data_IF_324719678867
#
_entry.id   IF_324719678867
#
_cell.length_a   1.000
_cell.length_b   1.000
_cell.length_c   1.000
_cell.angle_alpha   90.00
_cell.angle_beta   90.00
_cell.angle_gamma   90.00
#
_symmetry.space_group_name_H-M   'P 1'
#
loop_
_entity.id
_entity.type
_entity.pdbx_description
1 polymer ?
#
# COMPACT_ATOMS: atom_id res chain seq x y z
N UNK A 1 -3.54 14.19 -16.39
CA UNK A 1 -4.95 13.78 -16.63
C UNK A 1 -5.37 12.99 -15.27
N UNK A 2 -4.42 12.27 -14.52
CA UNK A 2 -4.75 11.13 -13.00
C UNK A 2 -4.61 12.85 -11.89
N UNK A 3 -3.81 13.34 -12.06
CA UNK A 3 -4.14 14.11 -10.86
C UNK A 3 -5.00 15.42 -10.71
N UNK A 4 -5.73 15.58 -11.92
CA UNK A 4 -6.48 16.63 -12.16
C UNK A 4 -7.67 15.68 -12.31
N UNK A 5 -8.05 14.54 -12.11
CA UNK A 5 -8.99 13.66 -11.75
C UNK A 5 -9.21 13.56 -10.70
N UNK A 6 -8.52 13.38 -9.71
CA UNK A 6 -7.94 13.17 -8.50
C UNK A 6 -7.98 13.90 -7.91
N UNK A 7 -8.04 15.29 -8.11
CA UNK A 7 -8.07 16.21 -7.54
C UNK A 7 -9.39 17.00 -7.89
N UNK A 8 -10.31 16.52 -8.82
CA UNK A 8 -12.05 17.28 -9.45
C UNK A 8 -12.88 15.94 -8.46
N UNK A 9 -12.10 14.46 -8.30
CA UNK A 9 -13.49 13.97 -7.46
C UNK A 9 -12.98 13.86 -5.90
N UNK A 10 -11.99 14.47 -5.69
CA UNK A 10 -11.54 14.76 -4.26
C UNK A 10 -12.52 16.12 -3.67
N UNK A 11 -12.83 17.05 -4.38
CA UNK A 11 -13.12 18.36 -4.36
C UNK A 11 -14.92 18.30 -4.48
N UNK A 12 -15.30 17.36 -5.37
CA UNK A 12 -16.70 16.51 -4.98
C UNK A 12 -17.13 15.61 -4.04
N UNK A 13 -15.88 14.88 -3.55
CA UNK A 13 -16.11 14.09 -2.43
C UNK A 13 -16.65 15.23 -1.07
N UNK A 14 -15.47 16.43 -1.00
CA UNK A 14 -15.71 17.61 -0.06
C UNK A 14 -17.24 17.95 -0.07
N UNK A 15 -17.45 18.09 -1.18
CA UNK A 15 -19.05 18.83 -1.72
C UNK A 15 -20.01 18.00 -1.12
N UNK A 16 -19.83 17.07 -1.30
CA UNK A 16 -21.31 15.58 -1.28
C UNK A 16 -20.59 15.53 0.44
N UNK A 17 -19.62 15.56 1.32
CA UNK A 17 -19.74 15.32 2.57
C UNK A 17 -19.88 16.66 3.58
N UNK A 18 -20.53 17.24 3.48
CA UNK A 18 -20.59 17.97 4.62
C UNK A 18 -20.62 17.83 5.89
N UNK A 19 -19.81 18.65 6.55
CA UNK A 19 -19.84 18.28 8.29
C UNK A 19 -21.37 17.99 8.84
N UNK A 20 -22.27 18.57 8.88
CA UNK A 20 -23.45 18.48 9.08
C UNK A 20 -24.48 16.75 8.65
N UNK A 21 -23.92 16.29 7.90
CA UNK A 21 -23.85 14.68 7.67
C UNK A 21 -23.83 13.93 8.84
N UNK A 22 -24.63 12.59 8.78
CA UNK A 22 -24.45 11.72 9.69
C UNK A 22 -22.78 10.70 9.35
N UNK A 23 -22.90 10.06 10.20
CA UNK A 23 -21.69 9.38 10.01
C UNK A 23 -21.75 8.04 8.93
N UNK A 24 -22.74 7.59 8.99
CA UNK A 24 -23.27 6.47 8.05
C UNK A 24 -23.09 6.89 6.42
N UNK A 25 -23.64 8.20 6.47
CA UNK A 25 -24.27 8.73 5.06
C UNK A 25 -22.48 9.06 4.41
N UNK A 26 -22.10 9.88 5.49
CA UNK A 26 -20.28 10.06 4.55
C UNK A 26 -19.73 8.55 4.39
N UNK A 27 -19.84 7.70 4.73
CA UNK A 27 -19.17 6.61 4.49
C UNK A 27 -19.67 5.59 3.66
N UNK A 28 -21.51 5.98 3.13
CA UNK A 28 -21.47 5.55 1.97
C UNK A 28 -21.29 6.53 0.76
N UNK A 29 -21.35 7.84 1.05
CA UNK A 29 -21.02 8.66 0.02
C UNK A 29 -19.67 8.60 -0.57
N UNK A 30 -18.82 8.06 0.44
CA UNK A 30 -16.96 7.92 0.04
C UNK A 30 -17.16 6.37 -0.50
N UNK A 31 -17.58 5.55 -0.35
CA UNK A 31 -17.58 4.64 -0.85
C UNK A 31 -18.08 4.67 -2.36
N UNK A 32 -19.16 5.18 -2.27
CA UNK A 32 -19.77 5.48 -4.02
C UNK A 32 -18.76 6.31 -4.91
N UNK A 33 -18.34 7.36 -4.24
CA UNK A 33 -17.32 8.34 -4.85
C UNK A 33 -15.87 7.44 -4.99
N UNK A 34 -15.41 6.41 -3.53
CA UNK A 34 -14.53 5.76 -4.26
C UNK A 34 -14.54 4.94 -5.77
N UNK A 35 -15.87 4.21 -5.51
CA UNK A 35 -16.22 3.16 -6.46
C UNK A 35 -16.41 3.75 -7.81
N UNK A 36 -17.14 4.83 -7.84
CA UNK A 36 -17.17 6.00 -9.26
C UNK A 36 -15.83 5.63 -9.82
N UNK A 37 -15.12 6.44 -8.88
CA UNK A 37 -13.46 6.89 -9.33
C UNK A 37 -12.82 5.95 -9.95
N UNK A 38 -13.11 4.54 -9.46
CA UNK A 38 -12.42 3.48 -9.84
C UNK A 38 -12.98 3.23 -11.93
N UNK A 39 -14.33 2.76 -11.52
CA UNK A 39 -15.08 3.24 -12.70
C UNK A 39 -14.57 3.99 -14.08
N UNK A 40 -14.69 5.08 -13.54
CA UNK A 40 -13.85 6.05 -14.58
C UNK A 40 -12.26 6.00 -14.90
N UNK A 41 -11.88 5.88 -13.78
CA UNK A 41 -10.19 5.67 -13.64
C UNK A 41 -10.05 4.28 -15.04
N UNK A 42 -11.04 3.45 -14.88
CA UNK A 42 -10.70 1.77 -15.94
C UNK A 42 -11.13 2.67 -17.07
N UNK A 43 -12.18 3.42 -17.63
CA UNK A 43 -12.92 3.89 -18.85
C UNK A 43 -11.49 5.01 -19.68
N UNK A 44 -10.81 5.49 -18.63
CA UNK A 44 -9.84 6.24 -19.11
C UNK A 44 -8.60 5.81 -19.27
N UNK A 45 -8.38 4.46 -19.12
CA UNK A 45 -7.21 3.48 -18.84
C UNK A 45 -5.90 4.53 -17.92
N UNK A 46 -6.45 5.14 -16.76
CA UNK A 46 -5.58 5.31 -15.86
C UNK A 46 -5.92 4.57 -14.45
N UNK A 47 -4.45 4.14 -13.72
CA UNK A 47 -4.61 3.57 -12.89
C UNK A 47 -5.60 4.21 -11.52
N UNK A 48 -6.46 3.43 -11.17
CA UNK A 48 -7.38 3.73 -10.34
C UNK A 48 -7.04 3.93 -8.39
N UNK A 49 -5.83 2.75 -8.65
CA UNK A 49 -4.49 3.09 -7.47
C UNK A 49 -3.85 3.84 -7.04
N UNK A 50 -3.61 4.78 -7.94
CA UNK A 50 -2.67 5.94 -8.31
C UNK A 50 -3.47 7.28 -7.86
N UNK A 51 -4.97 6.96 -8.78
CA UNK A 51 -5.69 7.93 -8.59
C UNK A 51 -6.53 7.93 -7.45
N UNK A 52 -6.63 6.71 -6.52
CA UNK A 52 -7.42 6.89 -4.99
C UNK A 52 -6.55 7.73 -4.08
N UNK A 53 -4.91 7.08 -4.15
CA UNK A 53 -4.12 8.17 -3.74
C UNK A 53 -4.03 9.64 -3.81
N UNK A 54 -4.25 9.74 -5.02
CA UNK A 54 -4.05 11.75 -5.33
C UNK A 54 -5.35 11.87 -4.88
N UNK A 55 -6.55 11.67 -4.96
CA UNK A 55 -7.64 12.11 -4.62
C UNK A 55 -7.62 12.09 -2.68
N UNK A 56 -7.35 10.92 -1.83
CA UNK A 56 -7.32 11.33 -0.77
C UNK A 56 -5.91 12.14 -0.46
N UNK A 57 -4.72 12.13 -1.01
CA UNK A 57 -3.94 13.32 -0.30
C UNK A 57 -5.09 14.71 -0.58
N UNK A 58 -5.40 14.79 -1.95
CA UNK A 58 -6.37 16.14 -2.22
C UNK A 58 -6.75 16.16 -1.11
N UNK A 59 -8.08 15.52 -0.64
CA UNK A 59 -8.97 15.46 -0.01
C UNK A 59 -8.46 15.36 1.58
N UNK A 60 -7.31 14.93 1.75
CA UNK A 60 -7.18 15.51 3.34
C UNK A 60 -6.06 17.01 3.38
N UNK A 61 -5.98 17.39 2.08
CA UNK A 61 -5.27 18.81 2.30
C UNK A 61 -6.27 19.86 2.33
N UNK A 62 -7.79 19.56 1.98
CA UNK A 62 -8.48 20.38 1.77
C UNK A 62 -9.81 20.60 3.18
N UNK A 63 -10.01 19.20 3.69
CA UNK A 63 -11.13 19.13 4.45
C UNK A 63 -10.19 19.43 5.94
N UNK A 64 -8.93 19.00 6.62
CA UNK A 64 -8.49 19.27 7.77
C UNK A 64 -8.68 18.79 8.55
N UNK A 65 -10.15 17.70 8.31
CA UNK A 65 -10.62 16.96 9.53
C UNK A 65 -10.56 15.34 9.01
N UNK A 66 -10.00 14.57 9.85
CA UNK A 66 -9.99 12.85 9.77
C UNK A 66 -10.99 12.50 9.95
N UNK A 67 -12.38 13.05 10.26
CA UNK A 67 -13.30 12.19 10.89
C UNK A 67 -13.58 11.11 9.50
N UNK A 68 -13.81 11.37 8.50
CA UNK A 68 -13.92 9.83 6.89
C UNK A 68 -12.68 9.63 6.97
N UNK A 69 -11.87 9.81 7.31
CA UNK A 69 -10.59 9.12 7.46
C UNK A 69 -10.31 7.52 8.42
N UNK A 70 -11.19 8.30 9.62
CA UNK A 70 -11.42 7.29 10.83
C UNK A 70 -12.57 6.24 10.29
N UNK A 71 -13.64 6.79 9.57
CA UNK A 71 -14.96 5.87 9.18
C UNK A 71 -14.31 4.91 8.17
N UNK A 72 -13.98 5.17 6.81
CA UNK A 72 -13.17 4.67 6.36
C UNK A 72 -11.96 3.15 6.84
N UNK A 73 -10.97 3.79 7.83
CA UNK A 73 -10.16 2.90 8.61
C UNK A 73 -11.29 1.84 9.32
N UNK A 74 -12.16 2.26 9.94
CA UNK A 74 -13.13 1.35 10.83
C UNK A 74 -14.07 0.54 9.70
N UNK A 75 -13.96 0.80 8.58
CA UNK A 75 -14.40 -0.32 7.27
C UNK A 75 -13.37 -1.03 6.78
N UNK A 76 -12.51 -1.05 7.07
CA UNK A 76 -11.37 -1.43 6.25
C UNK A 76 -10.60 -2.81 6.59
N UNK A 77 -11.28 -3.22 7.83
CA UNK A 77 -10.65 -4.30 8.57
C UNK A 77 -11.52 -5.81 7.92
N UNK A 78 -13.12 -5.84 7.68
CA UNK A 78 -13.54 -6.81 6.89
C UNK A 78 -13.04 -7.02 5.70
N UNK A 79 -12.42 -5.55 4.69
CA UNK A 79 -12.10 -6.10 3.50
C UNK A 79 -10.58 -6.30 3.46
N UNK A 80 -9.96 -6.20 4.18
CA UNK A 80 -8.57 -6.44 4.53
C UNK A 80 -8.73 -8.02 4.72
N UNK A 81 -9.57 -8.46 5.82
CA UNK A 81 -10.01 -10.07 6.14
C UNK A 81 -9.64 -10.99 5.07
N UNK A 82 -11.25 -9.94 4.02
CA UNK A 82 -11.80 -11.00 2.99
C UNK A 82 -10.34 -11.04 1.93
N UNK A 83 -9.45 -10.24 1.94
CA UNK A 83 -8.80 -10.63 0.86
C UNK A 83 -7.91 -10.99 1.05
N UNK A 84 -7.27 -11.11 2.69
CA UNK A 84 -6.00 -11.66 2.99
C UNK A 84 -6.70 -13.82 2.87
N UNK A 85 -8.17 -13.71 3.68
CA UNK A 85 -8.22 -14.76 3.33
C UNK A 85 -8.03 -15.34 1.69
N UNK A 86 -8.74 -14.75 1.01
CA UNK A 86 -8.68 -15.02 -0.62
C UNK A 86 -7.28 -15.32 -1.10
N UNK A 87 -6.51 -13.93 -0.66
CA UNK A 87 -5.04 -14.46 -0.88
C UNK A 87 -4.37 -15.53 -0.40
N UNK A 88 -4.44 -15.85 0.80
CA UNK A 88 -3.87 -17.36 1.33
C UNK A 88 -4.64 -18.38 0.54
N UNK A 89 -5.97 -18.70 0.48
CA UNK A 89 -6.65 -19.39 -0.54
C UNK A 89 -6.07 -19.53 -1.55
N UNK A 90 -5.74 -18.77 -2.55
CA UNK A 90 -4.84 -18.74 -3.71
C UNK A 90 -3.64 -19.09 -3.60
N UNK A 91 -2.97 -19.15 -2.07
CA UNK A 91 -1.49 -19.12 -2.19
C UNK A 91 -0.82 -21.00 -2.27
N UNK A 92 -0.75 -20.77 -3.51
CA UNK A 92 0.16 -22.14 -4.04
C UNK A 92 1.45 -22.63 -2.85
N UNK A 93 1.57 -23.09 -1.86
CA UNK A 93 2.58 -23.32 -1.39
C UNK A 93 3.54 -24.12 -2.09
N UNK A 94 2.83 -24.91 -2.94
CA UNK A 94 4.36 -25.55 -4.40
C UNK A 94 4.93 -24.38 -4.91
N UNK A 95 4.22 -23.74 -5.44
CA UNK A 95 5.21 -22.54 -6.05
C UNK A 95 6.09 -21.84 -4.87
N UNK A 96 6.38 -22.00 -3.62
CA UNK A 96 7.71 -21.93 -3.33
C UNK A 96 8.25 -23.12 -3.17
N UNK A 97 8.01 -24.11 -3.42
CA UNK A 97 8.81 -25.81 -3.05
C UNK A 97 9.24 -26.28 -4.44
N UNK A 98 8.35 -25.01 -5.31
CA UNK A 98 8.29 -26.19 -6.94
C UNK A 98 9.85 -25.89 -7.72
N UNK A 99 10.11 -26.53 -8.64
CA UNK A 99 11.14 -26.85 -9.37
C UNK A 99 11.21 -26.08 -10.45
N UNK A 100 9.97 -25.43 -10.72
CA UNK A 100 9.36 -24.51 -12.09
C UNK A 100 10.68 -23.43 -11.89
N UNK A 101 11.51 -23.41 -13.19
CA UNK A 101 12.76 -23.03 -13.92
C UNK A 101 11.85 -22.20 -14.68
N UNK A 102 12.36 -21.09 -14.29
CA UNK A 102 12.23 -19.61 -15.74
C UNK A 102 14.15 -19.61 -15.99
N UNK A 103 13.52 -20.29 -17.17
CA UNK A 103 15.15 -20.64 -18.11
C UNK A 103 16.06 -21.81 -17.11
N UNK A 104 17.26 -20.95 -16.92
CA UNK A 104 18.08 -22.50 -15.89
C UNK A 104 17.95 -21.63 -14.23
N UNK A 105 17.28 -20.99 -13.61
CA UNK A 105 17.29 -20.89 -12.59
C UNK A 105 16.08 -20.91 -11.41
N UNK A 106 16.26 -21.58 -10.38
CA UNK A 106 14.64 -21.80 -10.05
C UNK A 106 14.07 -20.92 -9.19
N UNK A 107 12.77 -20.81 -9.49
CA UNK A 107 11.95 -19.75 -9.17
C UNK A 107 11.82 -18.80 -8.02
N UNK A 108 12.31 -19.77 -6.56
CA UNK A 108 12.09 -19.61 -4.92
C UNK A 108 13.73 -18.69 -5.27
N UNK A 109 14.91 -18.72 -5.76
CA UNK A 109 15.76 -18.01 -5.71
C UNK A 109 15.80 -16.69 -6.59
N UNK A 110 14.96 -16.53 -7.75
CA UNK A 110 14.28 -15.12 -8.31
C UNK A 110 13.77 -14.53 -7.21
N UNK A 111 12.75 -15.20 -6.11
CA UNK A 111 11.70 -14.47 -5.36
C UNK A 111 12.63 -14.58 -4.41
N UNK A 112 13.55 -14.87 -3.98
CA UNK A 112 14.75 -14.69 -2.49
C UNK A 112 15.33 -13.16 -3.24
N UNK A 113 15.87 -13.15 -4.50
CA UNK A 113 16.71 -11.96 -4.96
C UNK A 113 16.08 -10.99 -5.25
N UNK A 114 14.73 -11.20 -5.65
CA UNK A 114 13.88 -9.92 -6.09
C UNK A 114 14.06 -9.29 -4.89
N UNK A 115 13.13 -9.70 -3.41
CA UNK A 115 13.12 -9.53 -2.01
C UNK A 115 14.24 -8.66 -1.56
N UNK A 116 15.67 -9.28 -1.58
CA UNK A 116 16.62 -9.32 -1.26
C UNK A 116 16.83 -7.04 -2.20
N UNK A 117 16.90 -7.30 -3.83
CA UNK A 117 17.19 -6.26 -3.82
C UNK A 117 16.34 -4.78 -3.96
N UNK A 118 14.90 -5.24 -4.13
CA UNK A 118 13.70 -4.55 -3.32
C UNK A 118 13.91 -3.78 -2.25
N UNK A 119 14.26 -4.45 -1.00
CA UNK A 119 14.57 -4.06 0.23
C UNK A 119 15.91 -3.64 0.27
N UNK A 120 17.40 -3.79 -0.25
CA UNK A 120 18.33 -2.89 -0.47
C UNK A 120 17.72 -1.46 -1.06
N UNK A 121 16.92 -1.71 -2.09
CA UNK A 121 16.57 -0.06 -2.94
C UNK A 121 15.68 0.39 -2.28
N UNK A 122 14.50 0.12 -1.39
CA UNK A 122 14.07 0.94 -0.79
C UNK A 122 14.78 1.35 0.08
N UNK A 123 15.96 0.73 1.48
CA UNK A 123 16.00 1.63 2.08
C UNK A 123 17.61 2.51 1.99
N UNK A 124 18.11 2.32 0.52
CA UNK A 124 19.03 3.34 -0.42
C UNK A 124 18.45 4.72 -0.40
N UNK A 125 17.18 4.37 -1.11
CA UNK A 125 16.16 5.49 -1.57
C UNK A 125 15.72 6.32 -0.59
N UNK A 126 15.68 5.66 0.79
CA UNK A 126 14.84 6.29 1.92
C UNK A 126 16.10 6.72 2.40
N UNK A 127 17.26 6.34 2.20
CA UNK A 127 18.53 7.07 2.90
C UNK A 127 18.65 7.76 2.61
N UNK A 128 18.93 7.65 1.25
CA UNK A 128 19.34 9.32 -0.01
C UNK A 128 18.53 10.35 0.19
N UNK A 129 16.95 9.94 0.22
CA UNK A 129 16.24 10.89 0.16
C UNK A 129 16.22 12.02 1.22
N UNK A 130 16.25 10.95 2.58
CA UNK A 130 16.31 11.46 3.95
C UNK A 130 18.00 12.30 3.83
N UNK A 131 18.58 12.43 3.55
CA UNK A 131 19.82 12.83 3.39
C UNK A 131 20.12 14.06 2.62
N UNK A 132 19.07 14.14 1.45
CA UNK A 132 19.16 15.48 0.59
C UNK A 132 17.94 16.01 1.00
N UNK A 133 16.93 15.58 1.61
CA UNK A 133 16.01 16.61 2.37
C UNK A 133 16.56 17.17 4.23
N UNK A 134 17.52 17.02 4.38
CA UNK A 134 18.20 16.82 5.30
C UNK A 134 17.28 16.97 6.67
N UNK A 135 17.34 15.31 7.05
CA UNK A 135 15.95 14.81 8.04
C UNK A 135 17.23 14.90 9.19
N UNK A 136 16.53 14.55 10.11
CA UNK A 136 17.33 13.83 11.25
C UNK A 136 17.96 12.75 10.81
N UNK A 137 19.39 12.62 11.56
CA UNK A 137 20.09 10.66 11.76
C UNK A 137 19.32 9.78 11.75
N UNK A 138 18.14 10.16 12.76
CA UNK A 138 17.30 8.96 13.02
C UNK A 138 16.13 8.58 12.53
N UNK A 139 15.19 9.22 11.76
CA UNK A 139 14.24 9.12 10.56
C UNK A 139 15.43 8.74 9.15
N UNK A 140 16.26 9.24 8.83
CA UNK A 140 17.19 8.53 7.92
C UNK A 140 18.11 7.81 7.89
N UNK A 141 18.28 7.09 8.99
CA UNK A 141 19.13 5.63 9.41
C UNK A 141 17.86 4.28 9.10
N UNK A 142 16.87 4.84 9.75
CA UNK A 142 15.36 3.96 10.19
C UNK A 142 14.78 4.07 9.21
N UNK A 143 14.25 4.62 8.60
CA UNK A 143 13.18 4.90 7.41
C UNK A 143 12.68 3.71 6.57
N UNK A 144 13.77 3.55 6.02
CA UNK A 144 14.01 2.64 5.05
C UNK A 144 13.82 1.25 5.51
N UNK A 145 13.97 0.68 6.92
CA UNK A 145 13.61 -0.33 7.75
C UNK A 145 12.29 -0.16 7.81
N UNK A 146 11.18 0.85 7.87
CA UNK A 146 10.04 1.13 8.08
C UNK A 146 8.91 0.92 7.11
N UNK A 147 9.99 1.07 5.93
CA UNK A 147 9.43 0.82 4.49
C UNK A 147 9.61 -0.56 3.86
N UNK A 148 9.61 -1.79 4.67
CA UNK A 148 9.94 -2.62 4.58
C UNK A 148 8.52 -3.47 3.89
N UNK A 149 7.31 -3.38 4.96
CA UNK A 149 5.93 -3.93 5.04
C UNK A 149 5.65 -3.34 3.67
N UNK A 150 5.05 -4.60 2.81
CA UNK A 150 4.45 -4.78 1.82
C UNK A 150 3.65 -5.74 1.29
N UNK A 151 2.24 -5.35 1.82
CA UNK A 151 1.05 -6.60 1.74
C UNK A 151 0.37 -6.73 0.61
N UNK A 152 -0.80 -6.03 0.80
CA UNK A 152 -1.81 -6.31 -0.05
C UNK A 152 -2.26 -5.46 -1.30
N UNK A 153 -1.94 -4.39 -1.76
CA UNK A 153 -1.41 -3.53 -2.97
C UNK A 153 -0.54 -4.49 -3.83
N UNK A 154 0.26 -5.55 -3.61
CA UNK A 154 1.45 -5.39 -4.72
C UNK A 154 0.52 -7.13 -5.10
N UNK A 155 0.21 -7.59 -4.28
CA UNK A 155 -1.00 -8.75 -4.41
C UNK A 155 -1.96 -8.51 -5.28
N UNK A 156 -2.68 -7.43 -5.28
CA UNK A 156 -3.99 -7.42 -5.91
C UNK A 156 -3.47 -6.86 -7.56
N UNK A 157 -2.35 -6.42 -7.54
CA UNK A 157 -1.63 -5.92 -8.76
C UNK A 157 -0.96 -6.84 -9.46
N UNK A 158 -0.30 -7.36 -8.31
CA UNK A 158 -0.10 -9.11 -9.17
C UNK A 158 -0.87 -9.89 -10.39
N UNK A 159 -2.00 -9.96 -9.31
CA UNK A 159 -3.07 -10.71 -10.05
C UNK A 159 -3.69 -10.37 -11.05
N UNK A 160 -4.40 -8.87 -10.99
CA UNK A 160 -4.23 -8.45 -12.68
C UNK A 160 -3.40 -7.83 -13.41
N UNK A 161 -1.44 -8.09 -13.11
CA UNK A 161 -0.97 -8.58 -14.43
C UNK A 161 -0.90 -9.78 -14.68
N UNK A 162 -1.39 -10.80 -14.31
CA UNK A 162 -1.61 -12.16 -14.30
C UNK A 162 -2.81 -12.29 -15.23
N UNK A 163 -3.82 -11.93 -15.43
CA UNK A 163 -5.16 -11.68 -15.96
C UNK A 163 -4.79 -10.98 -17.60
N UNK A 164 -3.69 -9.59 -17.37
CA UNK A 164 -3.56 -9.10 -18.82
C UNK A 164 -2.33 -9.53 -19.20
N UNK A 165 -1.48 -10.18 -19.04
CA UNK A 165 -0.42 -10.82 -19.10
C UNK A 165 0.19 -12.17 -19.85
N UNK A 166 -1.68 -13.05 -19.66
CA UNK A 166 -1.84 -14.33 -19.68
C UNK A 166 -1.23 -15.33 -18.40
N UNK A 167 -1.57 -16.66 -18.64
CA UNK A 167 -0.81 -17.43 -17.37
C UNK A 167 0.30 -17.97 -17.87
N UNK A 168 1.22 -17.63 -18.16
CA UNK A 168 2.31 -18.14 -18.81
C UNK A 168 3.41 -17.14 -17.89
N UNK A 169 3.38 -15.90 -18.25
CA UNK A 169 4.42 -14.48 -17.95
C UNK A 169 3.83 -13.58 -16.23
N UNK A 170 2.54 -13.76 -16.70
CA UNK A 170 1.85 -13.10 -16.01
C UNK A 170 1.55 -13.98 -14.64
N UNK A 171 1.67 -15.46 -15.03
CA UNK A 171 1.34 -16.46 -13.51
C UNK A 171 3.04 -16.30 -12.76
N UNK A 172 3.65 -16.47 -13.63
CA UNK A 172 5.41 -16.85 -13.17
C UNK A 172 5.72 -15.38 -12.12
N UNK A 173 5.28 -13.95 -12.67
CA UNK A 173 5.33 -13.01 -12.36
C UNK A 173 4.64 -12.48 -10.58
N UNK A 174 3.55 -13.23 -11.15
CA UNK A 174 2.77 -12.98 -10.01
C UNK A 174 2.95 -14.32 -8.64
N UNK A 175 3.37 -15.46 -9.05
CA UNK A 175 4.16 -15.82 -7.64
C UNK A 175 5.71 -15.44 -7.65
N UNK A 176 6.32 -14.82 -7.94
CA UNK A 176 7.53 -14.15 -7.57
C UNK A 176 6.97 -13.37 -6.34
N UNK A 177 6.09 -12.30 -6.59
CA UNK A 177 5.52 -11.09 -5.96
C UNK A 177 4.84 -12.20 -4.96
N UNK A 178 4.20 -12.97 -4.62
CA UNK A 178 3.77 -13.26 -3.69
C UNK A 178 4.51 -14.11 -2.82
N UNK A 179 5.65 -14.90 -3.15
CA UNK A 179 6.78 -15.05 -2.37
C UNK A 179 7.36 -13.97 -1.41
N UNK A 180 7.86 -13.62 -2.62
CA UNK A 180 8.61 -11.96 -1.90
C UNK A 180 7.27 -11.57 -0.77
N UNK A 181 6.26 -11.24 -0.98
CA UNK A 181 5.38 -10.64 -0.24
C UNK A 181 4.88 -11.51 1.31
N UNK A 182 5.28 -12.43 1.05
CA UNK A 182 5.19 -13.12 2.37
C UNK A 182 6.13 -13.06 3.23
N UNK A 183 7.21 -12.85 2.70
CA UNK A 183 8.88 -12.64 3.31
C UNK A 183 8.25 -11.52 4.03
N UNK A 184 8.24 -10.08 3.01
CA UNK A 184 7.84 -8.92 3.86
C UNK A 184 6.52 -8.93 5.19
N UNK A 185 5.48 -9.69 5.04
CA UNK A 185 4.49 -9.99 5.78
C UNK A 185 5.30 -10.47 7.16
N UNK A 186 6.45 -11.57 7.21
CA UNK A 186 6.95 -12.07 8.58
C UNK A 186 7.92 -10.77 9.16
N UNK A 187 8.84 -10.37 8.18
CA UNK A 187 10.01 -9.51 8.73
C UNK A 187 9.29 -8.38 8.86
N UNK A 188 8.14 -7.88 7.90
CA UNK A 188 7.63 -6.21 8.20
C UNK A 188 7.07 -5.98 9.01
N UNK A 189 6.27 -6.01 9.99
CA UNK A 189 6.14 -5.85 11.07
C UNK A 189 7.24 -5.44 11.90
N UNK A 190 7.63 -6.17 12.27
CA UNK A 190 9.00 -6.50 12.92
C UNK A 190 10.31 -5.29 12.83
N UNK A 191 10.39 -5.24 11.44
CA UNK A 191 11.22 -4.36 10.83
C UNK A 191 10.85 -2.77 11.19
N UNK A 192 9.46 -2.49 10.62
CA UNK A 192 8.67 -1.37 10.67
C UNK A 192 8.81 -0.94 12.39
N UNK A 193 8.45 -2.19 13.47
CA UNK A 193 8.47 -1.59 14.57
C UNK A 193 9.68 -1.18 15.50
N UNK A 194 10.89 -1.80 14.58
CA UNK A 194 12.14 -1.75 15.43
C UNK A 194 12.52 -0.42 14.54
N UNK A 195 12.54 0.05 13.27
CA UNK A 195 12.61 1.30 12.69
C UNK A 195 11.78 2.15 13.61
N UNK A 196 10.98 2.94 13.78
CA UNK A 196 10.15 3.31 14.16
C UNK A 196 10.36 3.81 15.69
N UNK A 197 10.90 2.56 16.74
CA UNK A 197 11.60 2.77 17.89
C UNK A 197 12.93 3.05 18.02
N UNK A 198 13.35 2.68 16.67
CA UNK A 198 14.77 3.74 17.02
C UNK A 198 14.92 4.90 16.35
N UNK A 199 13.98 5.09 15.81
CA UNK A 199 13.92 6.30 15.64
C UNK A 199 13.14 7.45 16.21
N UNK A 200 13.01 7.12 17.68
CA UNK A 200 12.24 7.83 18.74
C UNK A 200 10.74 8.43 17.93
N UNK A 201 9.91 7.93 17.12
CA UNK A 201 9.01 8.45 17.00
C UNK A 201 7.94 8.00 17.94
N UNK A 202 8.27 6.59 18.29
CA UNK A 202 7.52 6.29 19.62
C UNK A 202 7.71 6.80 20.99
N UNK A 203 7.34 7.66 22.16
CA UNK A 203 7.36 7.80 22.73
C UNK A 203 6.67 6.41 24.04
N UNK A 204 7.75 5.97 24.61
CA UNK A 204 7.14 4.39 25.30
C UNK A 204 6.43 4.71 26.64
N UNK A 205 5.67 5.98 26.82
CA UNK A 205 5.24 6.33 27.63
C UNK A 205 3.73 7.26 26.57
N UNK A 206 2.32 6.86 26.78
CA UNK A 206 1.29 7.13 26.09
C UNK A 206 0.88 8.48 26.50
N UNK A 207 1.48 9.78 26.31
CA UNK A 207 0.84 10.99 26.17
C UNK A 207 1.45 11.78 24.54
N UNK A 208 0.26 11.93 24.10
CA UNK A 208 0.89 13.25 23.28
C UNK A 208 1.66 14.22 22.89
N UNK A 209 2.53 14.56 22.19
CA UNK A 209 3.50 15.50 22.18
C UNK A 209 2.37 16.80 22.50
N UNK A 210 2.70 17.36 23.27
CA UNK A 210 2.07 19.08 23.76
C UNK A 210 2.45 19.77 22.31
N UNK A 211 2.01 20.35 21.93
CA UNK A 211 2.35 21.51 21.07
C UNK A 211 3.30 22.34 21.20
N UNK A 212 4.14 22.83 20.02
CA UNK A 212 5.32 23.93 20.09
C UNK A 212 4.85 24.30 18.82
#
# INVERSE_FOLDING_TARGET
>A
LLIVLGAGFAWLLKLMTPTSRTADNRLIIAVAILLLFSGVSAVFDVSPLLGCMTMGMVFANIEGHETLFKQLNYFNPPILLLFFVRSGLTFDLKALVSTKMVGTTPLALVGFLYFFVRLVGKYLGAFLGSAVTGKPKEVRNYLGLALAPQAGVAIGLAALCARQLGPELGGTLQTIILVSSVLYELIGPASAKLGLYLSKSYDASGQEPAGS
#
